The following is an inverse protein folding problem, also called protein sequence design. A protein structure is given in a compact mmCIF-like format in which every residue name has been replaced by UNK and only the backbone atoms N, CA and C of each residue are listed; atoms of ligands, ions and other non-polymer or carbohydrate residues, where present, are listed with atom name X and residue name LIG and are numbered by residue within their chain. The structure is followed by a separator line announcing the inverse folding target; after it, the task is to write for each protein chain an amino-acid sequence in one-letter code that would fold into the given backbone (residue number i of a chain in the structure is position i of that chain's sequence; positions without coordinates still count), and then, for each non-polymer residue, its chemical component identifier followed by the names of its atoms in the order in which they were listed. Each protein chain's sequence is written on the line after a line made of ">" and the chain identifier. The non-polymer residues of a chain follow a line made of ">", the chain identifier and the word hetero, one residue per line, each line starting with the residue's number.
data_IF_478110147071
#
_entry.id   IF_478110147071
#
_cell.length_a   1.000
_cell.length_b   1.000
_cell.length_c   1.000
_cell.angle_alpha   90.00
_cell.angle_beta   90.00
_cell.angle_gamma   90.00
#
_symmetry.space_group_name_H-M   'P 1'
#
loop_
_entity.id
_entity.type
_entity.pdbx_description
1 polymer ?
#
# COMPACT_ATOMS: atom_id res chain seq x y z
N UNK A 1 9.80 36.26 1.31
CA UNK A 1 10.75 35.19 1.19
C UNK A 1 10.94 34.61 3.08
N UNK A 2 9.92 33.69 2.88
CA UNK A 2 9.49 32.71 4.31
C UNK A 2 11.25 32.21 4.28
N UNK A 3 11.85 32.40 5.82
CA UNK A 3 13.00 31.53 6.33
C UNK A 3 12.82 29.84 6.05
N UNK A 4 14.04 29.33 5.34
CA UNK A 4 14.32 27.43 5.12
C UNK A 4 13.57 27.01 6.23
N UNK A 5 13.43 27.61 7.37
CA UNK A 5 12.79 27.16 8.63
C UNK A 5 11.82 26.84 8.83
N UNK A 6 10.69 27.92 7.90
CA UNK A 6 9.64 27.91 8.14
C UNK A 6 8.66 26.83 6.89
N UNK A 7 9.51 26.43 6.14
CA UNK A 7 9.15 25.36 5.04
C UNK A 7 9.41 24.07 5.33
N UNK A 8 10.57 24.14 6.18
CA UNK A 8 11.75 22.27 6.91
C UNK A 8 9.34 22.26 7.75
N UNK A 9 9.09 23.11 8.71
CA UNK A 9 8.04 23.14 9.88
C UNK A 9 6.72 22.67 8.79
N UNK A 10 6.43 23.91 7.95
CA UNK A 10 4.87 23.06 7.18
C UNK A 10 5.13 21.42 6.08
N UNK A 11 6.38 21.15 5.52
CA UNK A 11 6.68 19.47 5.01
C UNK A 11 6.47 18.84 6.32
N UNK A 12 6.66 19.01 7.33
CA UNK A 12 6.90 18.10 8.55
C UNK A 12 4.91 17.34 8.85
N UNK A 13 4.27 18.15 8.39
CA UNK A 13 2.87 18.13 8.83
C UNK A 13 2.35 17.73 7.24
N UNK A 14 2.40 17.88 6.38
CA UNK A 14 1.97 17.14 5.05
C UNK A 14 2.82 15.63 4.81
N UNK A 15 3.56 15.24 5.08
CA UNK A 15 3.83 14.10 5.31
C UNK A 15 3.18 12.93 6.19
N UNK A 16 2.68 13.41 7.65
CA UNK A 16 1.77 11.87 8.26
C UNK A 16 0.28 12.30 7.40
N UNK A 17 0.18 13.30 6.72
CA UNK A 17 -1.25 13.58 6.10
C UNK A 17 -1.30 12.68 4.69
N UNK A 18 -0.47 12.95 3.88
CA UNK A 18 -0.12 12.32 2.61
C UNK A 18 -0.11 10.66 2.90
N UNK A 19 0.57 10.20 4.17
CA UNK A 19 1.20 9.21 4.19
C UNK A 19 -0.51 8.39 5.10
N UNK A 20 -1.11 9.07 5.75
CA UNK A 20 -2.61 8.61 6.11
C UNK A 20 -3.60 8.42 5.09
N UNK A 21 -3.87 9.57 4.07
CA UNK A 21 -4.72 9.45 2.71
C UNK A 21 -4.05 8.27 2.18
N UNK A 22 -2.59 7.59 1.83
CA UNK A 22 -2.00 6.47 0.57
C UNK A 22 -2.61 5.12 1.99
N UNK A 23 -2.42 5.42 3.17
CA UNK A 23 -2.90 3.91 3.82
C UNK A 23 -4.75 4.10 3.86
N UNK A 24 -5.15 5.27 3.78
CA UNK A 24 -6.56 5.15 3.99
C UNK A 24 -6.97 4.53 2.15
N UNK A 25 -6.99 5.18 1.03
CA UNK A 25 -6.61 4.73 -0.55
C UNK A 25 -6.70 2.98 -0.03
N UNK A 26 -5.57 2.35 0.55
CA UNK A 26 -5.00 1.37 0.31
C UNK A 26 -6.15 -0.07 1.03
N UNK A 27 -6.88 0.92 2.61
CA UNK A 27 -8.02 0.13 2.86
C UNK A 27 -9.17 0.06 2.04
N UNK A 28 -9.50 1.20 1.13
CA UNK A 28 -10.81 1.51 0.72
C UNK A 28 -10.45 0.01 -0.57
N UNK A 29 -9.49 -0.23 -1.48
CA UNK A 29 -9.41 -0.71 -2.08
C UNK A 29 -9.02 -2.29 -1.87
N UNK A 30 -8.61 -2.77 -0.91
CA UNK A 30 -8.47 -4.25 -0.42
C UNK A 30 -10.13 -4.65 0.22
N UNK A 31 -10.58 -3.86 1.02
CA UNK A 31 -11.91 -3.69 0.83
C UNK A 31 -12.67 -3.99 -0.35
N UNK A 32 -12.64 -3.22 -1.01
CA UNK A 32 -13.65 -3.79 -2.73
C UNK A 32 -13.02 -4.63 -3.15
N UNK A 33 -12.01 -5.20 -3.23
CA UNK A 33 -11.43 -6.19 -3.57
C UNK A 33 -12.32 -7.70 -3.00
N UNK A 34 -12.12 -7.86 -1.55
CA UNK A 34 -12.96 -8.73 -0.68
C UNK A 34 -14.21 -8.70 -0.63
N UNK A 35 -14.87 -7.54 -1.07
CA UNK A 35 -16.23 -7.48 -1.15
C UNK A 35 -16.49 -8.25 -2.70
N UNK A 36 -15.80 -7.26 -3.80
CA UNK A 36 -15.68 -7.99 -5.41
C UNK A 36 -15.49 -9.42 -5.36
N UNK A 37 -14.19 -10.47 -4.91
CA UNK A 37 -14.20 -11.67 -5.15
C UNK A 37 -15.38 -12.31 -3.77
N UNK A 38 -16.16 -11.69 -2.83
CA UNK A 38 -17.22 -12.72 -2.35
C UNK A 38 -17.94 -12.76 -3.14
N UNK A 39 -18.29 -11.95 -3.95
CA UNK A 39 -19.61 -11.72 -4.48
C UNK A 39 -19.01 -12.65 -6.08
N UNK A 40 -18.19 -12.65 -6.45
CA UNK A 40 -18.25 -13.71 -7.65
C UNK A 40 -18.22 -14.92 -7.84
N UNK A 41 -17.50 -15.11 -5.95
CA UNK A 41 -17.71 -16.55 -5.22
C UNK A 41 -19.21 -17.22 -5.20
N UNK A 42 -19.85 -16.54 -4.61
CA UNK A 42 -21.20 -16.74 -4.64
C UNK A 42 -22.25 -17.19 -5.68
N UNK A 43 -22.05 -16.23 -6.90
CA UNK A 43 -23.06 -16.74 -8.22
C UNK A 43 -22.77 -15.91 -9.37
N UNK A 44 -22.45 -14.67 -8.91
CA UNK A 44 -22.41 -13.65 -10.25
C UNK A 44 -20.62 -13.39 -10.77
N UNK A 45 -20.03 -14.39 -11.49
CA UNK A 45 -18.66 -14.38 -12.10
C UNK A 45 -19.12 -13.60 -13.51
N UNK A 46 -19.50 -12.67 -12.98
CA UNK A 46 -19.89 -11.99 -14.65
C UNK A 46 -18.22 -10.95 -15.19
N UNK A 47 -17.92 -10.45 -15.97
CA UNK A 47 -16.14 -9.57 -16.66
C UNK A 47 -16.27 -8.64 -15.82
N UNK A 48 -17.33 -7.65 -15.69
CA UNK A 48 -17.44 -6.33 -14.87
C UNK A 48 -16.89 -6.99 -13.75
N UNK A 49 -16.91 -7.61 -12.78
CA UNK A 49 -16.98 -7.85 -11.33
C UNK A 49 -15.43 -8.54 -11.65
N UNK A 50 -14.98 -9.29 -12.63
CA UNK A 50 -13.70 -9.48 -12.37
C UNK A 50 -12.47 -8.65 -12.54
N UNK A 51 -13.02 -7.77 -13.34
CA UNK A 51 -12.44 -6.46 -14.06
C UNK A 51 -12.09 -5.49 -12.40
N UNK A 52 -13.55 -5.46 -11.83
CA UNK A 52 -13.50 -4.84 -10.64
C UNK A 52 -12.60 -5.46 -9.40
N UNK A 53 -12.51 -6.61 -9.33
CA UNK A 53 -11.68 -7.17 -7.84
C UNK A 53 -10.31 -7.20 -8.75
N UNK A 54 -10.10 -7.32 -9.98
CA UNK A 54 -8.63 -7.42 -9.84
C UNK A 54 -7.75 -5.91 -10.07
N UNK A 55 -8.66 -5.04 -10.39
CA UNK A 55 -8.50 -3.51 -10.44
C UNK A 55 -8.27 -3.18 -8.76
N UNK A 56 -9.42 -3.48 -7.97
CA UNK A 56 -8.90 -3.24 -6.90
C UNK A 56 -7.65 -3.63 -6.03
N UNK A 57 -7.68 -5.14 -6.36
CA UNK A 57 -6.15 -5.34 -5.42
C UNK A 57 -5.19 -5.01 -6.34
N UNK A 58 -5.06 -4.52 -7.87
CA UNK A 58 -3.81 -4.31 -8.24
C UNK A 58 -3.61 -2.55 -7.33
N UNK A 59 -4.49 -1.67 -7.19
CA UNK A 59 -4.73 -0.62 -6.69
C UNK A 59 -4.46 -0.69 -5.25
N UNK A 60 -4.81 -1.94 -4.42
CA UNK A 60 -4.19 -2.20 -2.81
C UNK A 60 -2.87 -2.25 -3.11
N UNK A 61 -2.14 -2.85 -4.07
CA UNK A 61 -0.78 -3.18 -3.84
C UNK A 61 0.02 -1.75 -4.07
N UNK A 62 -0.55 -1.24 -5.49
CA UNK A 62 -0.14 0.50 -5.75
C UNK A 62 0.24 1.61 -4.26
N UNK A 63 -1.09 1.57 -3.44
CA UNK A 63 -0.84 2.39 -2.58
C UNK A 63 -0.60 2.21 -1.17
N UNK A 64 -0.26 0.46 -0.78
CA UNK A 64 0.42 -0.13 0.05
C UNK A 64 2.01 0.21 -0.14
N UNK A 65 2.48 0.39 -1.46
CA UNK A 65 3.91 0.49 -1.87
C UNK A 65 3.91 1.71 -1.60
N UNK A 66 2.95 2.98 -2.09
CA UNK A 66 3.58 3.92 -2.29
C UNK A 66 3.43 4.65 -0.67
N UNK A 67 2.54 4.33 0.36
CA UNK A 67 2.91 4.06 1.89
C UNK A 67 4.06 4.01 2.30
N UNK A 68 4.70 2.63 2.04
CA UNK A 68 5.70 1.87 2.40
C UNK A 68 7.29 2.68 1.49
N UNK A 69 6.84 3.31 0.65
CA UNK A 69 7.57 4.29 0.10
C UNK A 69 7.78 5.54 1.06
N UNK A 70 7.10 5.69 0.81
CA UNK A 70 6.84 7.58 1.47
C UNK A 70 7.61 6.81 2.93
N UNK A 71 7.11 5.99 3.83
CA UNK A 71 7.34 5.53 5.23
C UNK A 71 9.07 5.32 5.54
N UNK A 72 9.35 4.59 4.16
CA UNK A 72 11.24 4.65 4.43
C UNK A 72 11.62 5.59 3.83
N UNK A 73 11.03 6.82 3.05
CA UNK A 73 11.80 8.13 2.49
C UNK A 73 11.88 8.48 3.74
N UNK A 74 10.76 9.01 4.76
CA UNK A 74 10.85 9.56 5.79
C UNK A 74 12.04 9.08 6.90
N UNK A 75 12.16 7.60 7.30
CA UNK A 75 12.77 7.48 8.22
C UNK A 75 13.93 6.66 8.13
N UNK A 76 14.36 6.59 6.78
CA UNK A 76 15.64 6.23 6.22
C UNK A 76 16.34 7.05 5.30
N UNK A 77 15.89 8.39 5.78
CA UNK A 77 16.64 9.67 4.75
C UNK A 77 18.28 9.23 4.74
N UNK A 78 18.69 8.78 5.62
CA UNK A 78 20.28 8.89 5.89
C UNK A 78 20.90 7.77 4.81
N UNK A 79 19.97 6.76 4.81
CA UNK A 79 20.36 5.22 4.08
C UNK A 79 19.89 5.69 2.44
N UNK A 80 19.19 6.85 2.29
CA UNK A 80 18.76 6.91 0.84
C UNK A 80 19.69 7.78 0.68
N UNK A 81 20.68 8.46 1.20
CA UNK A 81 21.68 9.69 0.74
C UNK A 81 22.11 9.38 -0.68
N UNK A 82 22.96 10.65 -1.13
CA UNK A 82 23.49 9.98 -2.49
C UNK A 82 22.84 9.19 -3.27
N UNK A 83 21.56 8.62 -2.97
CA UNK A 83 20.90 7.70 -4.19
C UNK A 83 19.95 8.72 -4.94
N UNK A 84 20.19 8.79 -6.14
CA UNK A 84 19.44 9.57 -7.25
C UNK A 84 19.36 8.94 -8.29
N UNK A 85 18.01 9.42 -8.94
CA UNK A 85 17.57 8.80 -9.92
C UNK A 85 17.00 7.19 -10.10
N UNK A 86 17.59 6.18 -10.94
CA UNK A 86 17.16 5.18 -11.17
C UNK A 86 17.77 4.09 -9.90
N UNK A 87 18.81 4.48 -8.85
CA UNK A 87 19.54 4.07 -7.72
C UNK A 87 18.25 3.76 -6.60
N UNK A 88 17.41 4.92 -6.67
CA UNK A 88 17.00 4.93 -5.36
C UNK A 88 15.13 3.54 -4.91
N UNK A 89 14.90 3.22 -6.53
CA UNK A 89 14.36 2.72 -6.35
C UNK A 89 14.85 1.01 -5.94
N UNK A 90 15.76 0.74 -6.77
CA UNK A 90 16.52 -0.68 -5.85
C UNK A 90 16.42 -0.81 -4.37
N UNK A 91 17.60 0.41 -3.88
CA UNK A 91 17.28 0.75 -2.65
C UNK A 91 16.00 0.18 -1.71
N UNK A 92 15.29 1.42 -1.68
CA UNK A 92 13.93 0.94 -1.48
C UNK A 92 13.23 -0.72 -1.55
N UNK A 93 13.06 -1.26 -2.91
CA UNK A 93 12.86 -2.62 -2.39
C UNK A 93 13.38 -3.67 -1.53
N UNK A 94 14.63 -3.04 -1.47
CA UNK A 94 16.25 -4.07 -0.53
C UNK A 94 15.47 -3.60 1.03
N UNK A 95 14.86 -2.53 1.30
CA UNK A 95 14.43 -1.71 2.37
C UNK A 95 13.26 -2.22 2.68
N UNK A 96 12.21 -2.57 1.68
CA UNK A 96 10.70 -3.30 1.96
C UNK A 96 11.36 -4.83 2.07
N UNK A 97 11.94 -5.55 1.50
CA UNK A 97 12.51 -6.89 1.91
C UNK A 97 12.79 -7.19 3.43
N UNK A 98 14.09 -6.37 4.18
CA UNK A 98 14.33 -6.08 5.49
C UNK A 98 12.86 -6.22 6.11
N UNK A 99 12.39 -4.92 5.58
CA UNK A 99 11.06 -4.66 6.76
C UNK A 99 10.03 -6.16 6.86
N UNK A 100 9.70 -6.68 5.48
CA UNK A 100 9.04 -7.90 5.30
C UNK A 100 9.86 -8.27 6.54
N UNK A 101 11.25 -9.20 6.25
CA UNK A 101 12.09 -10.31 6.89
C UNK A 101 11.79 -10.25 8.32
N UNK A 102 11.79 -8.24 9.23
CA UNK A 102 12.01 -7.64 10.69
C UNK A 102 10.57 -8.69 10.79
N UNK A 103 9.28 -8.42 9.98
CA UNK A 103 8.07 -8.24 10.55
C UNK A 103 8.10 -9.82 11.25
N UNK A 104 8.18 -10.97 10.09
CA UNK A 104 7.98 -11.92 10.41
C UNK A 104 8.73 -12.87 11.26
N UNK A 105 10.02 -11.94 11.77
CA UNK A 105 10.52 -12.38 12.74
C UNK A 105 10.61 -12.47 13.89
N UNK A 106 9.61 -11.23 13.77
CA UNK A 106 8.72 -10.54 15.11
C UNK A 106 7.60 -11.24 15.61
N UNK A 107 6.79 -11.53 14.45
CA UNK A 107 5.43 -12.42 14.57
C UNK A 107 6.04 -14.14 14.85
N UNK A 108 7.15 -14.36 14.33
CA UNK A 108 7.89 -15.75 14.87
C UNK A 108 8.20 -15.85 16.59
N UNK A 109 9.22 -14.67 16.64
CA UNK A 109 8.84 -14.23 18.26
C UNK A 109 7.88 -14.66 19.13
N UNK A 110 6.64 -14.00 19.09
CA UNK A 110 5.61 -13.58 19.49
C UNK A 110 4.61 -15.12 19.92
N UNK A 111 5.05 -15.81 18.70
CA UNK A 111 4.00 -17.13 18.88
C UNK A 111 4.68 -17.70 19.22
N UNK A 112 6.57 -18.01 19.32
CA UNK A 112 6.82 -19.18 19.77
C UNK A 112 6.77 -18.75 21.61
N UNK A 113 6.84 -17.88 21.75
CA UNK A 113 6.84 -17.09 23.42
C UNK A 113 5.28 -17.69 23.48
N UNK A 114 4.06 -17.16 23.33
CA UNK A 114 2.54 -17.29 23.50
C UNK A 114 2.05 -17.95 22.28
N UNK A 115 2.13 -18.78 22.38
CA UNK A 115 1.18 -19.33 20.93
C UNK A 115 -0.62 -19.59 21.57
N UNK A 116 -0.55 -19.55 22.54
CA UNK A 116 -1.90 -19.41 22.85
C UNK A 116 -2.74 -17.99 22.32
N UNK A 117 -1.93 -16.40 22.28
CA UNK A 117 -2.30 -15.91 21.81
C UNK A 117 -2.72 -15.66 20.61
N UNK A 118 -2.14 -16.18 19.57
CA UNK A 118 -2.26 -16.27 18.22
C UNK A 118 -3.24 -17.39 17.22
N UNK A 119 -4.19 -17.77 18.00
CA UNK A 119 -4.99 -18.79 17.11
C UNK A 119 -5.38 -18.60 15.72
N UNK A 120 -5.06 -16.95 15.26
CA UNK A 120 -5.12 -16.66 13.79
C UNK A 120 -4.15 -17.78 12.99
N UNK A 121 -4.81 -18.56 12.04
CA UNK A 121 -3.93 -19.21 11.11
C UNK A 121 -2.66 -18.75 10.48
N UNK A 122 -1.58 -17.91 11.11
CA UNK A 122 -0.85 -16.91 10.75
C UNK A 122 0.91 -18.49 10.51
N UNK A 123 0.50 -19.68 11.06
CA UNK A 123 1.09 -20.84 11.07
C UNK A 123 2.39 -20.44 9.34
N UNK A 124 1.54 -20.45 8.39
CA UNK A 124 2.08 -20.34 6.91
C UNK A 124 2.31 -19.09 7.00
N UNK A 125 2.34 -18.17 7.56
CA UNK A 125 3.43 -16.97 7.32
C UNK A 125 4.22 -17.10 8.15
N UNK A 126 4.46 -17.65 8.93
CA UNK A 126 5.36 -17.62 10.01
C UNK A 126 6.71 -18.39 9.71
N UNK A 127 6.02 -19.70 9.04
CA UNK A 127 7.11 -21.07 8.46
C UNK A 127 7.68 -20.54 7.12
N UNK A 128 7.27 -19.44 6.62
CA UNK A 128 7.86 -18.98 5.12
C UNK A 128 8.78 -18.41 4.87
N UNK A 129 9.90 -18.51 4.52
CA UNK A 129 11.04 -17.60 4.04
C UNK A 129 10.33 -16.60 3.33
N UNK A 130 10.97 -15.08 3.43
CA UNK A 130 10.71 -13.81 2.65
C UNK A 130 11.46 -14.43 1.50
N UNK A 131 10.56 -14.03 0.03
CA UNK A 131 11.69 -14.85 -1.47
C UNK A 131 12.48 -13.64 -1.30
N UNK A 132 13.79 -13.91 -1.82
CA UNK A 132 14.54 -12.53 -2.15
C UNK A 132 13.92 -11.88 -3.45
N UNK A 133 13.03 -11.43 -4.43
CA UNK A 133 12.94 -10.61 -4.96
C UNK A 133 11.82 -10.02 -4.90
N UNK A 134 11.15 -10.04 -3.75
CA UNK A 134 9.78 -9.71 -3.14
C UNK A 134 9.65 -8.15 -3.37
N UNK A 135 10.51 -7.15 -3.11
CA UNK A 135 11.00 -5.90 -2.98
C UNK A 135 10.84 -5.42 -4.61
N UNK A 136 11.60 -6.22 -5.04
CA UNK A 136 11.78 -5.51 -6.50
C UNK A 136 10.33 -6.03 -7.40
N UNK A 137 9.69 -7.15 -7.04
CA UNK A 137 8.09 -7.45 -8.24
C UNK A 137 7.19 -6.78 -7.35
N UNK A 138 7.64 -6.21 -6.00
CA UNK A 138 6.26 -5.60 -5.57
C UNK A 138 6.50 -3.79 -6.10
N UNK A 139 7.98 -3.72 -6.67
CA UNK A 139 7.99 -1.93 -6.77
C UNK A 139 7.56 -2.55 -8.98
N UNK A 140 7.81 -3.35 -9.17
CA UNK A 140 7.69 -3.68 -10.61
C UNK A 140 5.84 -3.73 -10.35
N UNK A 141 5.09 -4.06 -9.76
CA UNK A 141 3.63 -4.68 -9.56
C UNK A 141 2.79 -2.91 -9.52
N UNK A 142 3.74 -2.29 -8.42
CA UNK A 142 2.98 -0.97 -8.56
C UNK A 142 2.88 0.09 -9.67
N UNK A 143 4.47 -0.36 -10.37
CA UNK A 143 4.68 0.36 -11.88
C UNK A 143 4.04 -0.20 -12.97
N UNK A 144 3.45 -1.49 -12.72
CA UNK A 144 2.52 -1.43 -13.34
C UNK A 144 1.07 -1.08 -13.36
N UNK A 145 0.63 -1.13 -12.58
CA UNK A 145 -0.62 -0.33 -11.99
C UNK A 145 -0.67 0.92 -12.10
N UNK A 146 0.14 1.81 -11.91
CA UNK A 146 0.33 3.23 -12.27
C UNK A 146 0.68 3.83 -13.37
N UNK A 147 0.97 3.74 -14.23
CA UNK A 147 1.58 3.59 -15.57
C UNK A 147 0.01 2.93 -16.34
N UNK A 148 0.12 3.40 -17.59
CA UNK A 148 -0.54 2.88 -18.91
C UNK A 148 0.42 1.59 -19.69
N UNK A 149 0.93 0.77 -19.05
CA UNK A 149 2.29 -0.03 -19.39
C UNK A 149 1.20 -1.57 -20.06
N UNK A 150 1.87 -1.39 -21.20
CA UNK A 150 1.86 -2.68 -22.06
C UNK A 150 2.01 -4.08 -21.92
N UNK A 151 3.00 -4.03 -20.09
CA UNK A 151 3.24 -4.98 -19.56
C UNK A 151 1.56 -5.32 -18.53
N UNK A 152 0.79 -4.62 -18.86
CA UNK A 152 -0.58 -4.96 -17.81
C UNK A 152 -0.96 -6.12 -18.72
N UNK A 153 -1.07 -6.55 -20.15
CA UNK A 153 -1.54 -7.64 -21.01
C UNK A 153 -0.20 -7.95 -21.34
N UNK A 154 0.74 -7.95 -21.33
CA UNK A 154 2.24 -8.78 -21.76
C UNK A 154 2.71 -10.11 -20.48
N UNK A 155 3.07 -10.79 -20.83
CA UNK A 155 3.55 -11.88 -19.24
C UNK A 155 5.22 -11.71 -19.97
N UNK A 156 5.43 -11.11 -20.07
CA UNK A 156 7.08 -11.03 -19.93
C UNK A 156 7.69 -10.22 -18.49
N UNK A 157 6.77 -10.14 -17.05
CA UNK A 157 7.12 -9.09 -15.72
C UNK A 157 5.88 -10.36 -15.41
N UNK A 158 6.21 -10.78 -14.03
CA UNK A 158 5.14 -11.30 -12.70
C UNK A 158 4.04 -10.58 -13.32
N UNK A 159 3.06 -11.50 -13.33
CA UNK A 159 1.31 -11.42 -13.40
C UNK A 159 0.89 -10.98 -12.06
N UNK A 160 0.01 -10.34 -12.33
CA UNK A 160 -1.20 -10.31 -10.73
C UNK A 160 -1.61 -11.46 -10.02
N UNK A 161 -1.61 -12.57 -10.55
CA UNK A 161 -1.64 -13.92 -10.80
C UNK A 161 -0.73 -14.48 -10.02
N UNK A 162 0.25 -14.58 -10.48
CA UNK A 162 2.05 -14.97 -9.72
C UNK A 162 2.28 -14.25 -8.50
N UNK A 163 1.90 -12.74 -8.78
CA UNK A 163 1.79 -12.24 -7.80
C UNK A 163 1.22 -12.21 -6.20
N UNK A 164 0.03 -12.67 -6.94
CA UNK A 164 -0.78 -12.75 -5.55
C UNK A 164 -0.67 -13.80 -4.47
N UNK A 165 -0.44 -15.63 -6.05
CA UNK A 165 -0.35 -16.79 -5.08
C UNK A 165 1.37 -16.47 -4.33
N UNK A 166 2.70 -15.91 -4.51
CA UNK A 166 3.72 -15.40 -4.00
C UNK A 166 3.82 -14.83 -3.16
N UNK A 167 2.62 -13.85 -2.99
CA UNK A 167 3.14 -12.14 -1.97
C UNK A 167 2.11 -11.94 -1.21
N UNK A 168 0.65 -12.22 -1.51
CA UNK A 168 -0.46 -11.88 -0.96
C UNK A 168 -0.29 -11.96 0.21
N UNK A 169 -0.07 -13.21 1.19
CA UNK A 169 0.50 -12.95 2.79
C UNK A 169 1.53 -12.34 3.13
N UNK A 170 2.39 -11.93 1.99
CA UNK A 170 3.32 -10.72 3.08
C UNK A 170 2.47 -8.86 2.81
N UNK A 171 1.74 -9.03 1.65
CA UNK A 171 0.61 -8.11 1.40
C UNK A 171 0.18 -7.56 2.58
N UNK A 172 -0.74 -8.86 3.24
CA UNK A 172 -1.87 -8.54 4.58
C UNK A 172 -0.73 -8.88 5.54
N UNK A 173 0.23 -9.15 6.14
CA UNK A 173 0.83 -8.97 7.01
C UNK A 173 1.87 -7.61 7.13
N UNK A 174 1.75 -6.66 5.59
CA UNK A 174 2.32 -5.43 5.60
C UNK A 174 1.31 -4.51 6.44
N UNK A 175 0.21 -4.40 5.57
CA UNK A 175 -1.13 -3.72 6.15
C UNK A 175 -1.61 -3.83 7.09
N UNK A 176 -1.94 -5.43 7.66
CA UNK A 176 -2.35 -5.13 8.77
C UNK A 176 -1.54 -4.76 10.17
N UNK A 177 -0.16 -5.07 10.08
CA UNK A 177 1.32 -4.39 10.92
C UNK A 177 1.10 -2.54 11.16
N UNK A 178 0.54 -2.01 10.04
CA UNK A 178 0.57 -0.39 10.20
C UNK A 178 -1.05 -0.29 10.65
N UNK A 179 -2.07 -0.89 10.18
CA UNK A 179 -3.30 -0.24 10.57
C UNK A 179 -3.78 -0.22 11.44
N UNK A 180 -2.72 -0.63 13.02
CA UNK A 180 -3.36 0.35 13.90
C UNK A 180 -2.89 1.60 14.19
N UNK A 181 -1.90 2.42 13.64
CA UNK A 181 -0.59 3.32 13.73
C UNK A 181 -1.58 4.49 12.41
N UNK A 182 -2.08 4.02 11.60
CA UNK A 182 -2.30 4.95 10.36
C UNK A 182 -3.66 4.14 9.94
N UNK A 183 -4.53 3.99 10.50
CA UNK A 183 -6.17 3.84 10.52
C UNK A 183 -6.43 5.22 10.76
N UNK A 184 -7.33 5.73 9.71
CA UNK A 184 -7.99 6.85 10.00
C UNK A 184 -9.23 6.63 10.66
N UNK A 185 -9.35 6.84 12.08
CA UNK A 185 -10.42 6.84 13.09
C UNK A 185 -10.94 7.82 13.17
N UNK A 186 -10.54 9.28 13.06
CA UNK A 186 -11.62 10.52 13.09
C UNK A 186 -10.74 11.35 11.44
N UNK A 187 -11.41 10.86 10.34
CA UNK A 187 -11.03 11.77 9.36
C UNK A 187 -10.96 13.90 9.57
N UNK A 188 -11.81 14.27 10.61
CA UNK A 188 -11.66 15.55 10.64
C UNK A 188 -10.59 15.92 11.58
N UNK A 189 -9.71 14.91 12.01
CA UNK A 189 -8.51 15.52 12.94
C UNK A 189 -7.30 16.08 11.51
N UNK A 190 -7.77 15.38 10.39
CA UNK A 190 -6.48 15.87 9.47
C UNK A 190 -7.21 16.88 8.65
N UNK A 191 -5.96 17.61 7.88
CA UNK A 191 -6.55 18.68 7.02
C UNK A 191 -6.32 18.83 5.57
N UNK A 192 -7.71 18.42 5.49
CA UNK A 192 -8.18 17.56 4.07
C UNK A 192 -8.64 18.94 2.67
N UNK A 193 -7.79 20.60 3.17
CA UNK A 193 -8.49 21.44 2.15
C UNK A 193 -8.49 21.03 1.16
N UNK A 194 -7.36 20.49 0.03
CA UNK A 194 -7.78 20.11 -1.01
C UNK A 194 -8.86 19.32 -1.88
N UNK A 195 -9.43 18.36 -0.74
CA UNK A 195 -10.72 17.49 -0.96
C UNK A 195 -11.79 18.48 -0.79
N UNK A 196 -11.71 18.92 0.20
CA UNK A 196 -13.08 20.06 0.39
C UNK A 196 -13.12 20.77 -0.43
N UNK A 197 -11.57 21.35 -1.10
CA UNK A 197 -11.55 22.52 -2.45
C UNK A 197 -12.46 21.77 -3.50
N UNK A 198 -11.85 20.63 -3.65
CA UNK A 198 -12.29 19.80 -4.79
C UNK A 198 -14.04 20.07 -4.46
N UNK A 199 -14.65 19.11 -4.17
CA UNK A 199 -16.20 18.69 -3.44
C UNK A 199 -17.11 20.83 -3.06
N UNK A 200 -16.84 21.27 -2.52
CA UNK A 200 -16.86 22.84 -2.61
C UNK A 200 -17.05 23.19 -4.24
N UNK A 201 -16.39 22.81 -5.12
CA UNK A 201 -16.45 23.49 -6.48
C UNK A 201 -17.07 22.61 -7.08
N UNK A 202 -17.39 21.05 -6.66
CA UNK A 202 -18.21 20.16 -7.73
C UNK A 202 -19.66 20.36 -7.56
N UNK A 203 -20.13 20.81 -6.02
CA UNK A 203 -21.39 21.05 -4.94
C UNK A 203 -21.81 22.28 -5.83
N UNK A 204 -20.72 23.57 -6.40
CA UNK A 204 -21.05 24.65 -6.87
C UNK A 204 -21.69 24.68 -8.28
N UNK A 205 -21.16 23.44 -9.07
CA UNK A 205 -21.11 23.43 -10.35
C UNK A 205 -22.73 22.76 -10.53
N UNK A 206 -22.62 21.49 -9.49
CA UNK A 206 -23.93 20.44 -10.26
C UNK A 206 -25.34 21.56 -9.78
N UNK A 207 -25.28 22.27 -8.45
CA UNK A 207 -26.66 22.98 -8.69
C UNK A 207 -26.78 24.44 -10.05
N UNK A 208 -25.89 24.74 -10.85
CA UNK A 208 -26.11 25.37 -12.11
C UNK A 208 -25.91 24.09 -13.31
N UNK A 209 -26.45 22.66 -13.04
CA UNK A 209 -26.20 22.02 -14.18
C UNK A 209 -27.50 20.96 -14.24
N UNK A 210 -28.39 21.47 -13.29
CA UNK A 210 -29.71 20.56 -13.39
C UNK A 210 -30.39 21.46 -13.79
#
# INVERSE_FOLDING_TARGET
>A
MGTTNEILKNEDRSIPVTLSHEFWCCKQQLHQFGSSASLLLMANNNKEMRLAAFTAYGNFIRHLYAFYEGVIKYRNADQLEGAKGAAIGPKISNLLFKEVKKLIRNKRMVYNARPELDKREIQHLIESEVPADFGKDFRQMRNRFSHPAISRVNKSQITLQEFYVRYHKYMLLLYYTCAFSWDIKNPDVYDWQEIDCFFNYVNKTSCTAI
#
